data_IF_031534671454
#
_entry.id   IF_031534671454
#
_cell.length_a   1.000
_cell.length_b   1.000
_cell.length_c   1.000
_cell.angle_alpha   90.00
_cell.angle_beta   90.00
_cell.angle_gamma   90.00
#
_symmetry.space_group_name_H-M   'P 1'
#
loop_
_entity.id
_entity.type
_entity.pdbx_description
1 polymer ?
#
# COMPACT_ATOMS: atom_id res chain seq x y z
N UNK A 1 10.31 -14.82 9.23
CA UNK A 1 9.04 -13.48 9.59
C UNK A 1 9.67 -12.30 9.76
N UNK A 2 9.43 -11.11 8.71
CA UNK A 2 9.48 -9.95 9.28
C UNK A 2 8.28 -9.17 9.88
N UNK A 3 7.72 -9.66 10.04
CA UNK A 3 6.69 -9.13 11.31
C UNK A 3 5.87 -10.50 11.46
N UNK A 4 6.13 -10.74 13.06
CA UNK A 4 5.73 -11.75 13.49
C UNK A 4 4.24 -12.39 13.82
N UNK A 5 3.30 -10.79 13.73
CA UNK A 5 1.60 -10.77 13.50
C UNK A 5 0.95 -11.35 12.61
N UNK A 6 1.49 -11.83 11.43
CA UNK A 6 1.53 -12.88 10.22
C UNK A 6 1.68 -14.13 10.57
N UNK A 7 2.44 -14.51 11.40
CA UNK A 7 2.90 -16.38 11.80
C UNK A 7 1.27 -16.86 12.44
N UNK A 8 0.77 -17.99 11.87
CA UNK A 8 -0.19 -18.67 11.57
C UNK A 8 -1.57 -18.04 11.69
N UNK A 9 -1.86 -17.58 10.77
CA UNK A 9 -2.89 -16.79 9.67
C UNK A 9 -4.34 -17.43 9.95
N UNK A 10 -5.25 -17.02 10.01
CA UNK A 10 -6.54 -17.73 10.19
C UNK A 10 -7.87 -16.64 9.36
N UNK A 11 -8.43 -17.57 8.56
CA UNK A 11 -9.27 -17.27 7.28
C UNK A 11 -10.96 -17.10 8.47
N UNK A 12 -11.30 -16.23 7.69
CA UNK A 12 -12.84 -15.55 8.20
C UNK A 12 -13.21 -15.51 7.14
N UNK A 13 -14.81 -16.41 6.89
CA UNK A 13 -15.36 -16.96 5.56
C UNK A 13 -16.87 -17.04 6.06
N UNK A 14 -17.38 -17.31 4.95
CA UNK A 14 -19.17 -17.44 5.51
C UNK A 14 -19.53 -18.21 6.30
N UNK A 15 -18.50 -19.60 6.37
CA UNK A 15 -18.54 -20.77 6.74
C UNK A 15 -18.14 -20.84 8.49
N UNK A 16 -17.37 -19.45 9.14
CA UNK A 16 -16.99 -19.10 10.18
C UNK A 16 -15.20 -19.00 10.36
N UNK A 17 -14.63 -19.27 11.17
CA UNK A 17 -12.84 -19.18 11.22
C UNK A 17 -12.34 -20.37 11.20
N UNK A 18 -11.55 -20.22 10.74
CA UNK A 18 -10.47 -21.62 10.86
C UNK A 18 -8.93 -21.36 10.65
N UNK A 19 -8.25 -22.41 11.15
CA UNK A 19 -6.49 -22.05 10.89
C UNK A 19 -6.46 -21.61 9.53
N UNK A 20 -5.66 -20.75 8.56
CA UNK A 20 -5.01 -21.06 7.24
C UNK A 20 -4.19 -22.42 6.72
N UNK A 21 -3.74 -23.22 6.06
CA UNK A 21 -3.47 -24.14 5.46
C UNK A 21 -2.05 -23.81 5.64
N UNK A 22 -1.75 -22.72 5.40
CA UNK A 22 -0.05 -22.19 5.07
C UNK A 22 0.09 -20.83 5.30
N UNK A 23 1.10 -19.98 5.93
CA UNK A 23 1.64 -18.79 5.85
C UNK A 23 1.58 -17.96 4.90
N UNK A 24 1.63 -16.84 4.95
CA UNK A 24 1.88 -15.98 3.77
C UNK A 24 3.04 -15.92 3.15
N UNK A 25 3.52 -15.56 1.80
CA UNK A 25 5.05 -15.36 1.68
C UNK A 25 4.77 -13.94 1.38
N UNK A 26 6.05 -13.56 0.82
CA UNK A 26 6.23 -12.44 -0.20
C UNK A 26 6.04 -12.49 -1.11
N UNK A 27 5.82 -13.46 -1.74
CA UNK A 27 5.06 -13.67 -2.94
C UNK A 27 3.78 -13.41 -3.08
N UNK A 28 3.13 -13.82 -2.53
CA UNK A 28 1.51 -13.54 -2.26
C UNK A 28 1.44 -12.55 -1.64
N UNK A 29 2.36 -11.22 -1.22
CA UNK A 29 1.55 -10.21 -0.92
C UNK A 29 2.12 -9.64 -2.21
N UNK A 30 3.01 -9.83 -3.05
CA UNK A 30 3.21 -8.87 -4.41
C UNK A 30 2.33 -9.69 -5.48
N UNK A 31 1.81 -10.59 -5.68
CA UNK A 31 1.14 -11.33 -6.35
C UNK A 31 -0.76 -10.86 -6.15
N UNK A 32 -0.55 -10.46 -4.90
CA UNK A 32 -2.32 -10.17 -4.21
C UNK A 32 -2.84 -11.51 -4.04
N UNK A 33 -2.22 -12.54 -3.92
CA UNK A 33 -3.13 -13.58 -3.30
C UNK A 33 -2.71 -13.81 -1.98
N UNK A 34 -2.38 -12.90 -0.72
CA UNK A 34 -2.41 -12.92 0.31
C UNK A 34 -3.74 -13.33 1.36
N UNK A 35 -4.82 -13.00 0.64
CA UNK A 35 -5.81 -13.01 1.34
C UNK A 35 -6.15 -11.98 2.25
N UNK A 36 -4.77 -10.72 2.27
CA UNK A 36 -5.47 -9.55 3.13
C UNK A 36 -6.34 -9.01 2.96
N UNK A 37 -7.54 -8.33 3.37
CA UNK A 37 -8.53 -7.63 2.87
C UNK A 37 -8.26 -6.48 2.88
N UNK A 38 -8.45 -5.23 2.13
CA UNK A 38 -9.62 -3.82 2.86
C UNK A 38 -10.74 -3.56 3.12
N UNK A 39 -11.19 -2.71 3.63
CA UNK A 39 -12.47 -2.90 4.32
C UNK A 39 -13.49 -2.71 3.08
N UNK A 40 -14.62 -3.88 3.91
CA UNK A 40 -15.57 -4.59 2.62
C UNK A 40 -16.14 -5.13 3.54
N UNK A 41 -17.78 -5.59 2.60
CA UNK A 41 -18.82 -6.31 3.46
C UNK A 41 -18.71 -7.87 3.47
N UNK A 42 -17.50 -8.36 3.67
CA UNK A 42 -16.91 -9.49 4.05
C UNK A 42 -16.80 -10.13 5.41
N UNK A 43 -16.57 -10.85 6.10
CA UNK A 43 -16.12 -11.19 7.38
C UNK A 43 -14.92 -10.15 7.62
N UNK A 44 -14.25 -10.73 7.64
CA UNK A 44 -12.98 -10.13 7.24
C UNK A 44 -12.85 -9.09 6.90
N UNK A 45 -13.19 -8.44 6.23
CA UNK A 45 -13.11 -6.88 5.77
C UNK A 45 -13.84 -6.10 6.83
N UNK A 46 -14.93 -6.78 7.38
CA UNK A 46 -15.43 -6.17 8.14
C UNK A 46 -14.53 -5.81 9.43
N UNK A 47 -13.43 -6.61 9.79
CA UNK A 47 -12.67 -6.57 10.82
C UNK A 47 -11.56 -6.08 10.28
N UNK A 48 -11.17 -5.89 8.98
CA UNK A 48 -10.02 -4.73 8.78
C UNK A 48 -10.85 -3.12 9.25
N UNK A 49 -12.22 -2.78 8.62
CA UNK A 49 -12.84 -1.99 8.57
C UNK A 49 -12.93 -1.41 9.97
N UNK A 50 -13.33 -2.18 10.94
CA UNK A 50 -12.80 -1.44 12.38
C UNK A 50 -11.66 -0.88 12.52
N UNK A 51 -10.44 -1.52 12.35
CA UNK A 51 -9.38 -1.27 12.21
C UNK A 51 -9.16 -0.12 11.92
N UNK A 52 -9.57 0.34 10.64
CA UNK A 52 -9.30 1.41 9.71
C UNK A 52 -10.48 2.69 10.39
N UNK A 53 -11.40 2.52 10.96
CA UNK A 53 -12.39 3.17 11.73
C UNK A 53 -11.82 3.71 13.24
N UNK A 54 -10.94 2.74 13.69
CA UNK A 54 -10.04 3.17 15.07
C UNK A 54 -9.47 4.35 15.11
N UNK A 55 -8.55 4.15 13.43
CA UNK A 55 -7.28 5.65 12.92
C UNK A 55 -8.26 6.31 12.92
N UNK A 56 -9.54 6.47 12.55
CA UNK A 56 -10.06 7.50 11.53
C UNK A 56 -10.48 8.10 12.72
N UNK A 57 -10.98 7.41 13.76
CA UNK A 57 -11.93 8.19 15.33
C UNK A 57 -10.48 8.87 15.65
N UNK A 58 -9.31 8.27 15.55
CA UNK A 58 -8.45 9.15 16.43
C UNK A 58 -7.66 10.28 15.78
N UNK A 59 -7.82 10.07 14.45
CA UNK A 59 -7.48 11.16 13.66
C UNK A 59 -8.25 12.49 13.68
N UNK A 60 -9.59 12.61 13.98
CA UNK A 60 -10.53 13.51 14.51
C UNK A 60 -10.34 14.03 15.53
N UNK A 61 -9.95 13.23 16.71
CA UNK A 61 -9.56 13.21 18.00
C UNK A 61 -8.65 14.17 17.93
N UNK A 62 -7.61 14.77 16.92
CA UNK A 62 -5.68 15.01 17.14
C UNK A 62 -5.27 14.03 17.81
N UNK A 63 -5.91 12.62 17.98
CA UNK A 63 -4.77 11.16 18.78
C UNK A 63 -3.86 11.11 17.97
N UNK A 64 -2.84 10.33 18.62
CA UNK A 64 -1.55 9.74 17.81
C UNK A 64 -1.86 8.52 16.54
N UNK A 65 -1.91 8.62 15.28
CA UNK A 65 -2.35 7.45 14.62
C UNK A 65 -0.98 6.49 15.19
N UNK A 66 -1.20 5.34 14.24
CA UNK A 66 -0.25 4.16 14.47
C UNK A 66 0.52 4.16 13.20
N UNK A 67 2.14 4.22 13.37
CA UNK A 67 2.70 4.43 11.97
C UNK A 67 2.89 3.02 11.08
N UNK A 68 3.54 3.10 9.89
CA UNK A 68 3.26 2.13 8.72
C UNK A 68 3.91 0.54 9.46
N UNK A 69 4.49 0.59 10.49
CA UNK A 69 4.56 -0.74 10.81
C UNK A 69 3.84 -1.35 11.85
N UNK A 70 3.37 -0.13 12.48
CA UNK A 70 2.40 -0.56 13.54
C UNK A 70 1.56 -0.98 13.05
N UNK A 71 0.73 -0.40 12.53
CA UNK A 71 -0.61 -0.69 11.76
C UNK A 71 -0.36 -2.14 10.47
N UNK A 72 0.43 -2.37 10.24
CA UNK A 72 0.67 -3.59 9.25
C UNK A 72 0.25 -4.74 10.50
N UNK A 73 1.47 -4.58 11.39
CA UNK A 73 1.10 -5.25 12.42
C UNK A 73 -0.33 -5.57 13.40
N UNK A 74 -1.21 -4.74 13.32
CA UNK A 74 -2.63 -4.49 13.81
C UNK A 74 -3.14 -5.86 12.91
N UNK A 75 -2.75 -4.96 11.39
CA UNK A 75 -3.59 -5.85 10.49
C UNK A 75 -3.25 -7.38 10.52
N UNK A 76 -2.11 -7.88 10.81
CA UNK A 76 -1.56 -9.36 10.92
C UNK A 76 -2.26 -9.77 12.10
N UNK A 77 -2.97 -9.41 12.87
CA UNK A 77 -4.11 -9.74 13.88
C UNK A 77 -5.46 -10.22 13.32
N UNK A 78 -5.79 -9.71 12.34
CA UNK A 78 -7.14 -9.89 11.78
C UNK A 78 -7.47 -10.87 10.69
N UNK A 79 -8.32 -11.76 10.57
CA UNK A 79 -8.11 -12.40 9.25
C UNK A 79 -7.99 -12.02 8.02
N UNK A 80 -7.87 -13.55 7.22
CA UNK A 80 -7.69 -13.25 6.28
C UNK A 80 -8.72 -13.83 5.35
N UNK A 81 -9.65 -13.46 4.48
CA UNK A 81 -10.73 -13.97 3.37
C UNK A 81 -10.52 -15.27 2.96
N UNK A 82 -9.06 -15.58 2.53
CA UNK A 82 -8.73 -17.08 2.06
C UNK A 82 -7.32 -17.49 2.46
N UNK A 83 -7.01 -18.72 2.43
CA UNK A 83 -5.71 -19.64 2.33
C UNK A 83 -5.05 -18.72 1.57
N UNK A 84 -3.76 -18.40 1.67
CA UNK A 84 -2.53 -17.73 1.43
C UNK A 84 -2.46 -18.30 -0.11
N UNK A 85 -2.46 -17.75 -1.32
CA UNK A 85 -2.16 -18.27 -2.07
C UNK A 85 -3.19 -19.07 -3.30
N UNK A 86 -4.53 -18.98 -2.81
CA UNK A 86 -5.79 -19.80 -2.84
C UNK A 86 -6.44 -19.21 -4.60
N UNK A 87 -6.57 -17.58 -4.62
CA UNK A 87 -7.10 -16.83 -5.12
C UNK A 87 -6.18 -15.49 -4.95
N UNK A 88 -6.85 -14.78 -6.33
CA UNK A 88 -6.41 -13.51 -6.46
C UNK A 88 -7.49 -12.83 -5.95
N UNK A 89 -7.20 -11.58 -5.24
CA UNK A 89 -7.99 -10.42 -4.35
C UNK A 89 -7.14 -9.69 -4.62
N UNK A 90 -8.01 -8.05 -4.74
CA UNK A 90 -7.03 -7.12 -4.43
C UNK A 90 -7.71 -6.67 -3.09
N UNK A 91 -6.66 -6.50 -2.25
CA UNK A 91 -6.31 -5.86 -0.85
C UNK A 91 -5.12 -5.46 -0.28
N UNK A 92 -5.33 -5.44 1.00
CA UNK A 92 -3.79 -4.39 1.88
C UNK A 92 -2.62 -5.32 1.68
N UNK A 93 -2.22 -6.04 0.51
CA UNK A 93 -0.69 -6.56 0.18
C UNK A 93 -0.09 -5.26 0.21
N UNK A 94 -0.38 -4.18 -0.72
CA UNK A 94 0.76 -3.54 -1.05
C UNK A 94 1.73 -2.57 0.29
N UNK A 95 0.16 -2.42 1.52
CA UNK A 95 0.30 -1.63 2.40
C UNK A 95 1.28 -2.50 3.63
N UNK A 96 0.81 -3.80 3.39
CA UNK A 96 2.30 -4.48 4.22
C UNK A 96 3.56 -4.50 3.51
N UNK A 97 3.97 -4.59 2.33
CA UNK A 97 5.02 -4.35 1.28
C UNK A 97 5.36 -3.40 2.28
N UNK A 98 5.18 -2.36 2.43
CA UNK A 98 5.48 -0.84 2.90
C UNK A 98 6.06 -1.04 4.13
N UNK A 99 5.51 -1.59 5.10
CA UNK A 99 6.24 -2.21 6.43
C UNK A 99 7.37 -3.44 6.48
N UNK A 100 7.24 -4.04 5.66
CA UNK A 100 8.17 -4.78 5.29
C UNK A 100 9.11 -3.90 4.82
N UNK A 101 9.32 -3.43 3.65
CA UNK A 101 10.40 -2.42 3.08
C UNK A 101 11.29 -1.95 4.80
N UNK A 102 10.48 -1.06 5.43
CA UNK A 102 10.69 -0.59 6.33
C UNK A 102 11.51 -1.25 7.55
N UNK A 103 10.97 -2.80 7.69
CA UNK A 103 11.70 -3.50 8.76
C UNK A 103 13.22 -3.86 7.73
N UNK A 104 12.90 -4.38 6.99
CA UNK A 104 14.32 -4.84 6.09
C UNK A 104 15.16 -3.73 5.80
N UNK A 105 15.06 -2.51 5.62
CA UNK A 105 15.82 -1.15 5.38
C UNK A 105 16.47 -0.61 6.41
N UNK A 106 15.92 -0.65 7.60
CA UNK A 106 15.46 0.07 8.60
C UNK A 106 15.63 1.54 8.45
N UNK A 107 14.92 2.02 7.40
CA UNK A 107 14.24 3.23 6.69
C UNK A 107 12.83 3.68 7.04
N UNK A 108 12.84 4.62 7.06
CA UNK A 108 11.06 4.75 6.88
C UNK A 108 11.08 4.88 5.32
N UNK A 109 9.42 4.39 4.57
CA UNK A 109 9.07 3.48 3.42
C UNK A 109 9.20 5.40 2.51
N UNK A 110 8.71 6.07 2.62
CA UNK A 110 9.00 7.28 2.30
C UNK A 110 10.61 7.82 1.81
N UNK A 111 11.03 7.61 3.03
CA UNK A 111 12.81 7.97 2.54
C UNK A 111 13.38 6.47 1.97
N UNK A 112 12.87 5.33 1.95
CA UNK A 112 13.84 4.22 1.22
C UNK A 112 13.43 4.72 -0.23
N UNK A 113 11.99 4.84 -0.46
CA UNK A 113 11.40 5.57 -1.82
C UNK A 113 12.19 6.69 -2.46
N UNK A 114 12.39 7.70 -1.74
CA UNK A 114 12.77 9.14 -2.08
C UNK A 114 14.64 8.36 -2.63
N UNK A 115 15.30 7.79 -1.06
CA UNK A 115 16.72 7.84 -1.75
C UNK A 115 16.52 6.87 -3.15
N UNK A 116 16.09 5.38 -3.02
CA UNK A 116 16.46 4.82 -3.89
C UNK A 116 16.00 4.75 -5.12
N UNK A 117 14.46 5.75 -5.35
CA UNK A 117 13.72 5.78 -6.93
C UNK A 117 13.92 7.13 -7.19
N UNK A 118 12.91 8.13 -6.26
CA UNK A 118 12.80 9.22 -7.00
C UNK A 118 13.82 9.80 -7.10
N UNK A 119 14.94 10.21 -5.31
CA UNK A 119 15.77 11.29 -6.46
C UNK A 119 17.29 10.85 -7.13
N UNK A 120 17.50 9.20 -7.59
CA UNK A 120 18.00 8.67 -8.51
C UNK A 120 17.34 8.88 -10.12
N UNK A 121 15.96 9.10 -10.02
CA UNK A 121 15.30 9.36 -11.31
C UNK A 121 14.89 11.10 -11.48
N UNK A 122 15.28 12.10 -10.33
CA UNK A 122 15.12 13.17 -10.74
C UNK A 122 13.23 13.17 -10.60
N UNK A 123 12.70 12.53 -9.57
CA UNK A 123 10.96 12.60 -9.47
C UNK A 123 10.98 13.75 -8.26
N UNK A 124 11.33 14.95 -8.29
CA UNK A 124 11.14 16.15 -7.32
C UNK A 124 9.80 16.11 -6.63
N UNK A 125 8.60 15.88 -7.27
CA UNK A 125 7.53 16.15 -6.99
C UNK A 125 6.70 15.20 -6.27
N UNK A 126 7.33 13.60 -5.87
CA UNK A 126 6.88 12.87 -5.66
C UNK A 126 7.54 12.17 -4.04
N UNK A 127 6.32 11.67 -3.43
CA UNK A 127 6.57 11.61 -2.00
C UNK A 127 4.91 11.72 -1.39
N UNK A 128 5.11 11.05 0.08
CA UNK A 128 3.78 11.25 0.85
C UNK A 128 3.40 12.46 1.61
N UNK A 129 4.51 13.39 1.55
CA UNK A 129 3.74 14.87 1.56
C UNK A 129 4.41 15.91 0.60
N UNK A 130 4.17 17.09 0.96
CA UNK A 130 4.69 17.81 -0.34
C UNK A 130 5.39 19.10 0.78
N UNK A 131 6.41 19.94 0.39
CA UNK A 131 7.22 21.06 0.90
C UNK A 131 6.14 22.25 0.89
N UNK A 132 5.75 23.20 1.81
CA UNK A 132 5.19 24.32 1.47
C UNK A 132 5.17 25.20 0.65
N UNK A 133 6.09 25.58 -0.14
CA UNK A 133 6.39 25.91 -1.49
C UNK A 133 5.47 25.69 -2.70
N UNK A 134 5.18 24.23 -2.44
CA UNK A 134 4.61 23.46 -3.40
C UNK A 134 2.61 23.27 -3.21
N UNK A 135 2.83 23.70 -2.42
CA UNK A 135 1.18 23.61 -2.05
C UNK A 135 0.00 23.90 -2.89
N UNK A 136 0.58 25.29 -3.72
CA UNK A 136 -0.16 26.02 -4.54
C UNK A 136 -0.67 24.59 -5.68
N UNK A 137 0.42 23.82 -6.03
CA UNK A 137 0.38 22.77 -6.98
C UNK A 137 -0.32 21.73 -6.84
N UNK A 138 -0.77 21.63 -5.92
CA UNK A 138 -1.88 20.26 -4.94
C UNK A 138 -3.13 20.26 -5.53
N UNK A 139 -3.47 19.07 -6.57
CA UNK A 139 -4.90 19.05 -7.25
C UNK A 139 -5.77 19.02 -5.83
N UNK A 140 -7.17 19.71 -6.41
CA UNK A 140 -8.21 19.59 -5.56
C UNK A 140 -8.62 18.19 -5.41
N UNK A 141 -8.53 17.10 -4.25
CA UNK A 141 -9.64 15.88 -5.28
C UNK A 141 -11.41 16.45 -5.02
N UNK A 142 -12.04 15.76 -5.36
CA UNK A 142 -14.03 16.04 -5.61
C UNK A 142 -14.45 14.49 -5.02
N UNK A 143 -15.61 14.55 -4.60
CA UNK A 143 -16.65 13.92 -4.53
C UNK A 143 -17.80 14.06 -5.06
N UNK A 144 -18.87 13.49 -6.08
CA UNK A 144 -19.72 13.34 -6.30
C UNK A 144 -20.91 13.03 -5.21
N UNK A 145 -21.33 14.43 -4.83
CA UNK A 145 -22.63 14.31 -4.04
C UNK A 145 -23.36 15.33 -4.20
N UNK A 146 -24.95 14.95 -3.71
CA UNK A 146 -26.16 16.10 -4.32
C UNK A 146 -26.28 16.48 -5.24
N UNK A 147 -25.81 15.66 -6.25
CA UNK A 147 -26.23 16.33 -7.79
C UNK A 147 -25.22 17.01 -8.29
N UNK A 148 -23.97 17.40 -7.72
CA UNK A 148 -22.19 18.22 -8.02
C UNK A 148 -21.43 17.92 -7.44
N UNK A 149 -20.38 17.97 -7.95
CA UNK A 149 -19.17 17.71 -7.56
C UNK A 149 -18.82 18.59 -6.31
N UNK A 150 -18.41 18.16 -4.92
CA UNK A 150 -18.20 18.93 -3.93
C UNK A 150 -16.42 18.35 -3.00
N UNK A 151 -15.30 19.24 -3.10
CA UNK A 151 -14.78 19.39 -2.26
C UNK A 151 -14.38 17.96 -1.37
N UNK A 152 -13.59 16.95 -1.82
CA UNK A 152 -13.12 16.18 -0.63
C UNK A 152 -12.45 16.65 0.39
N UNK A 153 -13.27 16.34 1.03
CA UNK A 153 -12.71 17.02 3.01
C UNK A 153 -12.67 15.81 4.23
N UNK A 154 -13.33 14.62 3.63
CA UNK A 154 -13.08 13.55 4.43
C UNK A 154 -11.88 12.81 4.99
N UNK A 155 -11.86 12.47 5.90
CA UNK A 155 -10.05 11.72 6.41
C UNK A 155 -10.37 10.23 5.76
N UNK A 156 -9.26 10.12 5.21
CA UNK A 156 -9.34 8.58 4.17
C UNK A 156 -7.68 8.40 4.50
N UNK A 157 -7.77 7.06 5.18
CA UNK A 157 -6.38 6.36 5.75
C UNK A 157 -5.16 6.76 5.00
N UNK A 158 -5.08 6.48 3.73
CA UNK A 158 -4.07 6.99 2.50
C UNK A 158 -4.20 7.82 1.80
N UNK A 159 -5.41 8.98 2.17
CA UNK A 159 -5.82 10.03 1.23
C UNK A 159 -5.74 11.16 2.40
N UNK A 160 -4.15 11.86 3.31
CA UNK A 160 -4.34 12.74 4.40
C UNK A 160 -4.47 13.81 3.90
N UNK A 161 -4.01 14.64 5.00
CA UNK A 161 -3.40 15.99 4.32
C UNK A 161 -1.78 15.88 4.02
N UNK A 162 -1.58 16.33 2.92
CA UNK A 162 -0.28 16.16 1.78
C UNK A 162 0.38 17.31 2.27
N UNK A 163 0.27 18.14 3.21
CA UNK A 163 1.02 19.06 3.44
C UNK A 163 1.83 18.70 4.65
N UNK A 164 1.61 18.13 5.46
CA UNK A 164 2.41 16.90 6.68
C UNK A 164 2.74 15.77 6.10
N UNK A 165 3.99 15.18 6.59
CA UNK A 165 3.99 14.08 6.92
C UNK A 165 3.19 12.80 7.27
N UNK A 166 2.65 11.75 6.83
CA UNK A 166 1.80 11.24 7.54
C UNK A 166 2.27 10.37 8.43
N UNK A 167 1.52 9.45 9.35
CA UNK A 167 1.72 8.60 10.16
C UNK A 167 2.09 7.33 9.81
N UNK A 168 1.77 6.94 9.16
CA UNK A 168 0.60 5.64 8.10
C UNK A 168 1.43 5.83 6.72
N UNK A 169 2.22 5.63 6.14
CA UNK A 169 2.77 5.72 4.55
C UNK A 169 2.48 4.66 3.66
N UNK A 170 1.18 4.76 3.58
CA UNK A 170 0.35 3.61 2.34
C UNK A 170 0.95 3.29 1.19
N UNK A 171 1.89 1.64 0.79
CA UNK A 171 2.38 0.97 0.07
C UNK A 171 1.02 1.18 -1.33
N UNK A 172 -0.52 1.15 -0.57
CA UNK A 172 -1.50 0.94 -1.33
C UNK A 172 -1.74 2.03 -2.17
N UNK A 173 -1.79 3.42 -2.01
CA UNK A 173 -1.85 4.84 -1.87
C UNK A 173 -1.58 5.80 -1.13
N UNK A 174 -1.66 6.79 -1.10
CA UNK A 174 -0.84 7.88 -0.45
C UNK A 174 -0.15 8.95 -1.24
N UNK A 175 0.72 8.31 -1.70
CA UNK A 175 1.78 9.26 -3.05
C UNK A 175 0.97 10.32 -3.73
N UNK A 176 1.34 11.35 -3.84
CA UNK A 176 1.03 12.79 -4.89
C UNK A 176 2.34 12.36 -5.53
N UNK A 177 2.12 12.83 -6.89
CA UNK A 177 3.22 12.87 -7.66
C UNK A 177 2.79 13.68 -9.28
N UNK A 178 3.57 13.96 -10.29
CA UNK A 178 3.15 15.16 -11.17
C UNK A 178 3.47 14.11 -12.42
N UNK A 179 2.58 14.39 -13.34
CA UNK A 179 2.81 13.32 -15.22
C UNK A 179 3.85 13.22 -15.10
N UNK A 180 4.90 14.23 -15.51
CA UNK A 180 6.63 14.11 -15.16
C UNK A 180 7.17 13.26 -14.56
N UNK A 181 6.87 13.39 -13.79
CA UNK A 181 7.82 12.10 -13.14
C UNK A 181 7.58 10.90 -12.76
N UNK A 182 6.05 10.45 -12.79
CA UNK A 182 5.74 9.44 -13.04
C UNK A 182 6.05 8.80 -14.52
N UNK A 183 6.23 9.58 -15.57
CA UNK A 183 6.57 9.08 -16.83
C UNK A 183 8.37 8.77 -16.71
N UNK A 184 8.68 9.41 -15.70
CA UNK A 184 10.47 9.32 -16.06
C UNK A 184 10.12 7.76 -15.21
N UNK A 185 9.38 6.96 -14.51
CA UNK A 185 9.57 6.11 -13.80
C UNK A 185 8.75 5.01 -14.65
N UNK A 186 7.67 5.17 -15.43
CA UNK A 186 7.38 4.50 -16.30
C UNK A 186 8.11 4.24 -17.91
N UNK A 187 9.10 5.44 -17.92
CA UNK A 187 10.32 5.03 -18.93
C UNK A 187 11.62 3.93 -18.35
N UNK A 188 11.99 4.06 -17.10
CA UNK A 188 12.71 3.74 -16.74
C UNK A 188 12.41 2.45 -16.63
N UNK A 189 11.03 1.72 -16.48
CA UNK A 189 10.49 0.49 -16.44
C UNK A 189 10.36 -0.17 -17.78
N UNK A 190 10.16 0.54 -19.20
CA UNK A 190 10.13 0.32 -20.30
C UNK A 190 11.79 -0.14 -21.09
N UNK A 191 12.47 0.94 -20.18
CA UNK A 191 13.88 0.34 -20.51
C UNK A 191 14.62 -0.10 -19.78
N UNK A 192 14.03 -1.74 -19.25
CA UNK A 192 14.69 -2.65 -18.28
C UNK A 192 14.84 -2.18 -17.42
N UNK A 193 14.41 -1.02 -16.45
CA UNK A 193 15.14 -0.65 -15.34
C UNK A 193 16.42 0.43 -15.37
N UNK A 194 16.24 1.10 -16.15
CA UNK A 194 17.54 2.43 -16.32
C UNK A 194 16.85 3.37 -17.23
N UNK A 195 16.84 4.85 -16.62
CA UNK A 195 16.54 5.99 -17.01
C UNK A 195 17.83 7.10 -17.38
N UNK A 196 18.01 7.55 -18.38
CA UNK A 196 19.26 8.72 -18.56
C UNK A 196 20.90 8.03 -17.83
N UNK A 197 21.20 6.51 -17.78
CA UNK A 197 21.84 6.08 -17.42
C UNK A 197 22.00 5.72 -15.96
N UNK A 198 20.88 6.27 -15.32
CA UNK A 198 21.18 5.78 -14.11
C UNK A 198 20.12 4.00 -13.90
N UNK A 199 20.55 2.96 -13.33
CA UNK A 199 19.92 1.95 -13.26
C UNK A 199 19.74 1.81 -11.57
N UNK A 200 18.14 1.47 -12.19
CA UNK A 200 17.22 1.36 -10.44
C UNK A 200 17.40 0.26 -9.93
N UNK A 201 16.62 -0.78 -11.67
CA UNK A 201 16.19 -2.50 -11.74
C UNK A 201 17.23 -2.92 -12.34
N UNK A 202 17.34 -4.48 -11.91
CA UNK A 202 18.14 -5.28 -13.39
C UNK A 202 17.33 -5.52 -14.65
N UNK A 203 17.75 -6.05 -15.56
CA UNK A 203 16.71 -6.14 -17.25
C UNK A 203 15.88 -7.12 -16.44
N UNK A 204 16.47 -8.30 -15.90
CA UNK A 204 15.73 -9.72 -15.53
C UNK A 204 14.74 -9.16 -14.43
N UNK A 205 14.74 -8.81 -13.20
CA UNK A 205 14.12 -8.05 -12.35
C UNK A 205 13.19 -7.21 -13.00
N UNK A 206 12.78 -6.72 -13.97
CA UNK A 206 11.39 -5.58 -14.86
C UNK A 206 11.02 -7.07 -15.43
N UNK A 207 11.41 -7.78 -16.23
CA UNK A 207 11.21 -9.09 -17.15
C UNK A 207 10.58 -10.10 -16.42
N UNK A 208 10.61 -10.46 -14.67
CA UNK A 208 9.98 -11.09 -14.18
C UNK A 208 8.74 -10.43 -13.22
N UNK A 209 8.88 -8.82 -12.63
CA UNK A 209 8.12 -8.00 -12.07
C UNK A 209 6.87 -8.28 -13.52
N UNK A 210 6.97 -8.07 -15.14
CA UNK A 210 5.96 -8.27 -16.10
C UNK A 210 5.33 -8.94 -16.29
N UNK A 211 5.61 -10.33 -15.98
CA UNK A 211 4.97 -11.73 -16.41
C UNK A 211 3.86 -11.75 -15.12
N UNK A 212 2.80 -12.54 -16.19
CA UNK A 212 1.32 -13.06 -15.56
C UNK A 212 2.40 -14.10 -14.06
N UNK A 213 2.17 -13.42 -12.72
CA UNK A 213 2.67 -14.12 -11.60
C UNK A 213 1.17 -15.07 -10.86
N UNK A 214 0.15 -15.20 -11.44
CA UNK A 214 -0.94 -16.16 -11.42
C UNK A 214 -1.46 -17.31 -11.92
N UNK A 215 -1.03 -18.42 -11.40
CA UNK A 215 -1.57 -19.85 -12.03
C UNK A 215 -2.74 -19.98 -12.44
N UNK A 216 -3.52 -20.63 -13.69
CA UNK A 216 -4.71 -20.54 -14.11
C UNK A 216 -5.93 -20.72 -13.04
N UNK A 217 -5.49 -21.11 -11.95
CA UNK A 217 -6.32 -21.38 -10.63
C UNK A 217 -7.14 -20.48 -9.97
N UNK A 218 -6.06 -19.46 -10.02
CA UNK A 218 -6.32 -17.79 -9.55
C UNK A 218 -6.45 -16.92 -10.17
N UNK A 219 -6.71 -17.23 -11.58
CA UNK A 219 -7.52 -16.51 -12.50
C UNK A 219 -8.86 -16.40 -12.28
N UNK A 220 -9.64 -17.78 -12.21
CA UNK A 220 -11.37 -18.09 -11.70
C UNK A 220 -11.61 -17.22 -10.64
#
# INVERSE_FOLDING_TARGET
>A
WFITEFSDPVVLDENGERPADRDITIGDLLTMTSGIPYPDGTPAGQKMGALWGEQSEKYLKGEKLLDTVSFAKEMGKRPLMFTPGEKWMYGASADIMGAVIEVVSGMKFGDFLRKEIFEPLGMDDTGFYIPAEKYSRLAQCYEYKNGGNEPFTHFHLCLTDYTVPPAFESGGAGLVSTVEDYAKFAKMLMNKGELDGVRILGRNTVDFMTRNGLTPEQRK
#
